data_IF_531426956396
#
_entry.id   IF_531426956396
#
_cell.length_a   1.000
_cell.length_b   1.000
_cell.length_c   1.000
_cell.angle_alpha   90.00
_cell.angle_beta   90.00
_cell.angle_gamma   90.00
#
_symmetry.space_group_name_H-M   'P 1'
#
loop_
_entity.id
_entity.type
_entity.pdbx_description
1 polymer ?
#
# COMPACT_ATOMS: atom_id res chain seq x y z
N UNK A 1 -15.09 -8.57 20.56
CA UNK A 1 -15.15 -9.93 20.28
C UNK A 1 -13.95 -9.67 19.42
N UNK A 2 -13.32 -11.02 19.67
CA UNK A 2 -11.88 -10.51 18.82
C UNK A 2 -12.13 -11.34 17.36
N UNK A 3 -11.90 -10.84 16.14
CA UNK A 3 -11.72 -10.73 14.81
C UNK A 3 -10.71 -11.97 14.95
N UNK A 4 -11.45 -13.22 14.36
CA UNK A 4 -10.36 -14.35 13.74
C UNK A 4 -9.98 -14.22 12.50
N UNK A 5 -8.82 -13.20 12.36
CA UNK A 5 -8.68 -13.41 11.23
C UNK A 5 -8.36 -14.33 10.55
N UNK A 6 -9.13 -14.62 9.30
CA UNK A 6 -8.64 -15.75 8.92
C UNK A 6 -7.61 -15.52 8.03
N UNK A 7 -6.48 -16.90 8.16
CA UNK A 7 -4.99 -16.72 7.91
C UNK A 7 -4.26 -16.55 7.08
N UNK A 8 -3.78 -15.35 7.11
CA UNK A 8 -2.81 -15.07 5.44
C UNK A 8 -2.55 -16.53 5.04
N UNK A 9 -1.54 -17.07 4.00
CA UNK A 9 -1.38 -17.85 3.22
C UNK A 9 0.39 -17.62 3.06
N UNK A 10 1.14 -18.64 3.51
CA UNK A 10 2.44 -18.69 3.09
C UNK A 10 2.53 -19.53 1.56
N UNK A 11 2.94 -18.52 0.81
CA UNK A 11 3.11 -18.69 -0.68
C UNK A 11 4.79 -19.03 -1.18
N UNK A 12 4.53 -19.62 -2.14
CA UNK A 12 6.22 -19.50 -2.55
C UNK A 12 6.70 -20.03 -4.26
N UNK A 13 7.43 -19.75 -4.99
CA UNK A 13 7.83 -20.33 -6.38
C UNK A 13 8.95 -21.75 -6.24
N UNK A 14 8.07 -22.44 -6.94
CA UNK A 14 8.83 -23.62 -7.87
C UNK A 14 9.61 -22.93 -8.84
N UNK A 15 11.04 -23.25 -8.15
CA UNK A 15 11.81 -22.95 -9.36
C UNK A 15 11.98 -24.06 -10.86
N UNK A 16 12.03 -23.84 -11.79
CA UNK A 16 12.33 -24.94 -12.62
C UNK A 16 13.48 -25.96 -12.52
N UNK A 17 14.52 -25.85 -11.34
CA UNK A 17 15.01 -26.94 -10.76
C UNK A 17 14.39 -28.00 -9.64
N UNK A 18 13.14 -28.10 -9.78
CA UNK A 18 12.53 -28.50 -8.89
C UNK A 18 12.63 -28.22 -7.12
N UNK A 19 13.09 -26.96 -6.96
CA UNK A 19 13.85 -26.37 -5.26
C UNK A 19 12.54 -25.32 -5.45
N UNK A 20 11.63 -25.53 -4.07
CA UNK A 20 11.07 -24.75 -3.54
C UNK A 20 11.65 -22.87 -2.93
N UNK A 21 11.49 -22.45 -3.41
CA UNK A 21 11.89 -21.11 -3.13
C UNK A 21 10.83 -20.01 -2.37
N UNK A 22 10.84 -20.32 -1.23
CA UNK A 22 10.46 -19.14 -0.12
C UNK A 22 11.41 -18.25 0.15
N UNK A 23 11.39 -17.11 0.62
CA UNK A 23 12.36 -15.66 1.23
C UNK A 23 12.25 -16.83 2.31
N UNK A 24 13.44 -16.54 2.95
CA UNK A 24 14.12 -17.51 4.37
C UNK A 24 13.18 -16.96 5.53
N UNK A 25 11.66 -16.86 5.56
CA UNK A 25 10.97 -16.01 6.96
C UNK A 25 9.37 -16.26 6.31
N UNK A 26 9.09 -16.70 7.17
CA UNK A 26 7.45 -16.55 7.06
C UNK A 26 6.92 -15.41 6.56
N UNK A 27 6.65 -15.22 5.37
CA UNK A 27 6.18 -13.74 5.34
C UNK A 27 4.70 -13.88 4.61
N UNK A 28 3.49 -13.14 5.46
CA UNK A 28 1.96 -12.35 4.72
C UNK A 28 2.58 -11.37 3.60
N UNK A 29 1.59 -11.86 2.18
CA UNK A 29 2.01 -11.24 0.94
C UNK A 29 1.29 -9.71 1.21
N UNK A 30 0.14 -9.66 2.16
CA UNK A 30 0.52 -8.39 2.55
C UNK A 30 0.28 -7.82 3.87
N UNK A 31 1.62 -6.85 4.00
CA UNK A 31 1.50 -6.40 5.26
C UNK A 31 0.53 -5.20 5.63
N UNK A 32 0.21 -5.17 6.83
CA UNK A 32 -1.20 -3.60 7.33
C UNK A 32 -0.43 -3.20 8.04
N UNK A 33 -0.89 -1.89 8.24
CA UNK A 33 -0.54 -0.65 8.99
C UNK A 33 -1.82 0.44 8.81
N UNK A 34 -2.69 0.89 10.11
CA UNK A 34 -3.19 2.28 10.28
C UNK A 34 -2.01 3.51 10.19
N UNK A 35 -2.36 4.38 9.36
CA UNK A 35 -2.00 6.26 10.09
C UNK A 35 -2.86 6.87 10.41
N UNK A 36 -2.81 7.16 11.83
CA UNK A 36 -3.98 7.52 12.86
C UNK A 36 -4.36 9.00 12.05
N UNK A 37 -3.31 9.79 12.11
CA UNK A 37 -3.81 11.00 11.65
C UNK A 37 -3.00 11.96 9.84
N UNK A 38 -3.13 12.93 9.63
CA UNK A 38 -3.02 13.87 8.49
C UNK A 38 -1.32 13.64 8.13
N UNK A 39 -1.09 14.08 9.65
CA UNK A 39 0.18 14.29 9.90
C UNK A 39 1.02 12.74 9.42
N UNK A 40 0.86 12.28 9.70
CA UNK A 40 1.54 10.86 9.57
C UNK A 40 1.08 10.22 8.37
N UNK A 41 -0.17 10.56 7.52
CA UNK A 41 0.13 10.48 6.23
C UNK A 41 0.77 11.46 5.25
N UNK A 42 1.01 12.66 5.54
CA UNK A 42 1.58 13.24 4.57
C UNK A 42 3.04 13.44 4.94
N UNK A 43 3.66 13.31 5.93
CA UNK A 43 4.67 12.48 6.32
C UNK A 43 5.68 11.09 5.44
N UNK A 44 4.24 10.37 5.10
CA UNK A 44 4.52 9.17 4.53
C UNK A 44 4.42 9.66 3.01
N UNK A 45 3.97 10.52 2.92
CA UNK A 45 3.53 11.32 1.01
C UNK A 45 5.23 11.85 0.88
N UNK A 46 5.57 12.60 2.31
CA UNK A 46 6.81 12.94 1.87
C UNK A 46 7.45 11.99 1.72
N UNK A 47 7.86 11.01 2.26
CA UNK A 47 8.89 10.13 2.50
C UNK A 47 8.95 9.04 0.84
N UNK A 48 7.95 8.95 0.62
CA UNK A 48 7.64 8.56 -0.71
C UNK A 48 8.12 9.53 -1.98
N UNK A 49 7.61 10.59 -1.77
CA UNK A 49 8.72 12.39 -2.60
C UNK A 49 10.43 11.90 -3.08
N UNK A 50 11.03 11.85 -1.77
CA UNK A 50 11.74 11.77 -1.13
C UNK A 50 12.38 10.92 -1.77
N UNK A 51 12.35 9.66 -1.00
CA UNK A 51 12.58 8.14 -2.07
C UNK A 51 12.27 7.92 -3.79
N UNK A 52 11.82 9.35 -4.19
CA UNK A 52 11.91 8.73 -5.92
C UNK A 52 10.64 8.47 -6.19
N UNK A 53 9.55 7.87 -5.25
CA UNK A 53 8.85 6.65 -5.92
C UNK A 53 8.00 7.48 -6.15
N UNK A 54 7.35 6.63 -7.81
CA UNK A 54 5.98 7.08 -8.26
C UNK A 54 4.58 6.65 -7.59
N UNK A 55 4.29 7.84 -7.29
CA UNK A 55 2.73 7.12 -6.97
C UNK A 55 1.56 7.04 -7.91
N UNK A 56 1.10 6.41 -8.30
CA UNK A 56 -0.46 6.45 -9.18
C UNK A 56 -1.50 6.10 -8.30
N UNK A 57 -2.13 7.03 -8.26
CA UNK A 57 -3.80 7.89 -8.20
C UNK A 57 -4.93 6.03 -8.61
N UNK A 58 -5.29 5.77 -7.51
CA UNK A 58 -6.75 4.28 -8.26
C UNK A 58 -7.74 5.02 -7.12
N UNK A 59 -8.69 3.92 -7.85
CA UNK A 59 -10.19 3.70 -6.77
C UNK A 59 -10.78 5.21 -8.10
N UNK A 60 -12.22 4.89 -7.49
CA UNK A 60 -13.47 5.55 -8.60
C UNK A 60 -13.34 7.51 -7.94
N UNK A 61 -12.94 7.54 -6.45
CA UNK A 61 -12.39 8.63 -5.34
C UNK A 61 -11.08 9.20 -6.13
N UNK A 62 -10.35 8.55 -6.41
CA UNK A 62 -8.96 9.08 -7.44
C UNK A 62 -9.84 9.96 -8.65
N UNK A 63 -10.50 9.25 -9.40
CA UNK A 63 -10.59 9.34 -10.63
C UNK A 63 -11.82 10.57 -10.55
N UNK A 64 -12.39 10.66 -9.78
CA UNK A 64 -14.00 11.72 -9.10
C UNK A 64 -12.86 13.27 -9.38
N UNK A 65 -11.64 13.00 -8.60
CA UNK A 65 -10.75 14.08 -7.37
C UNK A 65 -9.62 14.25 -8.66
N UNK A 66 -9.86 13.97 -9.74
CA UNK A 66 -8.63 13.68 -11.23
C UNK A 66 -7.50 14.39 -11.27
N UNK A 67 -7.48 13.17 -9.96
CA UNK A 67 -5.80 13.11 -9.27
C UNK A 67 -4.71 12.48 -10.32
N UNK A 68 -5.13 11.76 -11.92
CA UNK A 68 -4.38 11.78 -12.32
C UNK A 68 -3.77 13.18 -13.66
N UNK A 69 -4.69 14.38 -13.24
CA UNK A 69 -4.59 15.39 -14.29
C UNK A 69 -3.48 16.07 -13.47
N UNK A 70 -3.61 15.76 -12.17
CA UNK A 70 -2.63 16.91 -11.51
C UNK A 70 -0.90 16.78 -11.24
N UNK A 71 -0.31 17.67 -11.35
CA UNK A 71 0.46 17.66 -11.08
C UNK A 71 1.07 17.33 -10.02
N UNK A 72 2.43 16.08 -9.69
CA UNK A 72 2.83 15.32 -9.21
C UNK A 72 2.49 15.64 -7.19
N UNK A 73 3.20 16.93 -7.43
CA UNK A 73 3.18 17.94 -5.72
C UNK A 73 2.04 18.24 -5.06
N UNK A 74 1.33 18.51 -6.55
CA UNK A 74 -0.51 19.41 -6.31
C UNK A 74 -1.34 17.99 -5.80
N UNK A 75 -1.03 16.90 -6.40
CA UNK A 75 -2.19 15.57 -6.09
C UNK A 75 -2.30 14.98 -4.66
N UNK A 76 -1.35 14.59 -4.00
CA UNK A 76 -1.48 14.39 -2.73
C UNK A 76 -2.03 15.84 -1.96
N UNK A 77 -1.79 16.48 -2.23
CA UNK A 77 -2.36 17.98 -1.35
C UNK A 77 -4.18 17.60 -1.97
N UNK A 78 -4.52 17.64 -3.28
CA UNK A 78 -5.74 17.23 -3.64
C UNK A 78 -6.69 16.40 -3.07
N UNK A 79 -5.92 14.85 -2.80
CA UNK A 79 -6.11 14.05 -2.26
C UNK A 79 -6.50 13.99 -0.74
N UNK A 80 -5.71 15.16 -0.15
CA UNK A 80 -6.16 15.10 1.24
C UNK A 80 -7.39 16.14 1.55
N UNK A 81 -7.39 17.34 0.86
CA UNK A 81 -8.49 17.99 0.33
C UNK A 81 -10.04 17.86 1.57
N UNK A 82 -10.26 16.44 0.63
CA UNK A 82 -11.47 16.19 1.65
C UNK A 82 -11.52 15.94 2.99
N UNK A 83 -10.33 15.45 3.53
CA UNK A 83 -10.27 15.26 4.67
C UNK A 83 -9.99 16.62 5.82
N UNK A 84 -10.34 17.35 5.26
CA UNK A 84 -9.64 18.97 5.96
C UNK A 84 -11.06 19.32 5.48
N UNK A 85 -12.29 19.24 4.62
CA UNK A 85 -13.12 19.35 4.80
C UNK A 85 -13.79 18.68 5.73
N UNK A 86 -13.93 17.39 5.83
CA UNK A 86 -14.70 16.35 6.75
C UNK A 86 -14.14 17.11 8.37
N UNK A 87 -12.84 16.71 8.49
CA UNK A 87 -12.68 17.60 9.87
C UNK A 87 -13.46 19.08 10.40
N UNK A 88 -13.68 19.74 9.63
CA UNK A 88 -14.21 21.30 9.73
C UNK A 88 -15.85 21.00 9.88
N UNK A 89 -16.49 19.56 9.32
CA UNK A 89 -17.96 19.48 9.79
C UNK A 89 -17.98 18.47 11.20
N UNK A 90 -16.67 17.69 11.39
CA UNK A 90 -17.36 16.82 12.37
C UNK A 90 -17.32 17.65 14.17
N UNK A 91 -17.98 17.31 14.49
CA UNK A 91 -18.29 17.67 16.05
C UNK A 91 -17.74 16.40 16.92
N UNK A 92 -17.12 15.54 16.54
CA UNK A 92 -16.38 14.01 17.40
C UNK A 92 -15.73 13.19 16.25
N UNK A 93 -14.21 13.59 16.32
CA UNK A 93 -13.42 12.67 15.75
C UNK A 93 -12.95 11.26 16.20
N UNK A 94 -13.67 10.71 16.91
CA UNK A 94 -13.26 9.10 17.28
C UNK A 94 -13.15 8.05 16.54
N UNK A 95 -11.77 7.55 16.29
CA UNK A 95 -11.70 6.40 15.69
C UNK A 95 -11.53 6.76 13.86
N UNK A 96 -11.20 7.83 13.39
CA UNK A 96 -10.93 7.78 11.52
C UNK A 96 -9.49 7.39 11.80
N UNK A 97 -9.02 7.03 10.94
CA UNK A 97 -7.74 6.88 10.42
C UNK A 97 -7.46 7.59 9.28
N UNK A 98 -6.27 8.37 9.16
CA UNK A 98 -6.39 8.91 7.94
C UNK A 98 -6.03 7.96 6.66
N UNK A 99 -5.34 7.06 6.89
CA UNK A 99 -5.37 6.25 6.04
C UNK A 99 -4.72 4.44 6.11
N UNK A 100 -5.41 3.68 5.62
CA UNK A 100 -4.67 2.43 5.58
C UNK A 100 -3.68 1.81 4.83
N UNK A 101 -2.46 1.34 5.01
CA UNK A 101 -1.51 1.11 4.17
C UNK A 101 -1.24 -0.62 4.50
N UNK A 102 -1.26 -0.59 3.20
CA UNK A 102 -0.94 -2.10 2.53
C UNK A 102 0.15 -2.25 1.84
N UNK A 103 0.99 -3.32 2.24
CA UNK A 103 2.24 -3.32 1.45
C UNK A 103 2.55 -4.77 1.32
N UNK A 104 2.21 -4.58 -0.15
CA UNK A 104 2.92 -6.01 -1.08
C UNK A 104 3.29 -6.54 -1.32
N UNK A 105 4.59 -8.11 -0.48
CA UNK A 105 5.16 -8.32 -0.83
C UNK A 105 5.39 -9.51 -1.56
N UNK A 106 5.92 -9.95 -2.98
CA UNK A 106 5.49 -10.94 -3.98
C UNK A 106 6.80 -11.70 -3.23
N UNK A 107 6.34 -13.18 -3.89
CA UNK A 107 7.31 -14.33 -3.23
C UNK A 107 8.76 -14.73 -3.84
N UNK A 108 9.30 -13.60 -4.44
CA UNK A 108 10.33 -13.14 -5.37
C UNK A 108 10.89 -11.63 -5.13
N UNK A 109 12.10 -11.80 -5.51
CA UNK A 109 12.97 -10.56 -5.51
C UNK A 109 13.59 -10.47 -6.92
N UNK A 110 13.15 -9.07 -7.38
CA UNK A 110 13.58 -8.65 -8.88
C UNK A 110 14.74 -7.88 -8.42
N UNK A 111 15.35 -7.88 -7.44
CA UNK A 111 17.12 -7.48 -7.26
C UNK A 111 18.06 -8.47 -8.12
N UNK A 112 17.42 -10.29 -7.57
CA UNK A 112 18.07 -11.22 -8.73
C UNK A 112 17.95 -11.50 -9.91
N UNK A 113 17.03 -10.43 -10.45
CA UNK A 113 16.66 -10.43 -12.16
C UNK A 113 17.17 -9.35 -12.65
N UNK A 114 18.24 -9.79 -13.95
CA UNK A 114 18.39 -8.51 -14.40
C UNK A 114 17.71 -7.94 -15.43
N UNK A 115 18.18 -6.54 -15.45
CA UNK A 115 17.17 -5.63 -15.97
C UNK A 115 16.98 -6.07 -17.76
N UNK A 116 15.48 -6.24 -17.86
CA UNK A 116 15.16 -6.63 -19.05
C UNK A 116 13.64 -7.05 -19.00
N UNK A 117 13.60 -7.80 -20.38
CA UNK A 117 11.68 -8.25 -20.42
C UNK A 117 11.31 -9.17 -18.97
N UNK A 118 12.08 -10.10 -18.87
CA UNK A 118 11.74 -11.11 -17.45
C UNK A 118 10.74 -9.96 -16.47
N UNK A 119 12.16 -8.85 -15.93
CA UNK A 119 11.97 -8.36 -14.67
C UNK A 119 10.32 -7.08 -15.53
N UNK A 120 10.62 -6.95 -16.04
CA UNK A 120 9.10 -6.12 -16.49
C UNK A 120 8.30 -6.57 -16.39
N UNK A 121 8.27 -8.18 -17.02
CA UNK A 121 7.17 -8.99 -17.08
C UNK A 121 6.42 -9.30 -15.34
N UNK A 122 7.57 -9.40 -14.52
CA UNK A 122 7.43 -9.62 -13.31
C UNK A 122 6.80 -8.31 -12.77
N UNK A 123 7.38 -7.18 -12.65
CA UNK A 123 6.76 -6.41 -12.29
C UNK A 123 5.45 -5.93 -13.09
N UNK A 124 4.77 -6.48 -14.10
CA UNK A 124 3.59 -5.92 -14.47
C UNK A 124 3.00 -6.91 -13.76
N UNK A 125 3.44 -8.17 -13.29
CA UNK A 125 1.90 -9.22 -12.85
C UNK A 125 1.74 -8.80 -11.57
N UNK A 126 3.15 -8.30 -10.52
CA UNK A 126 2.65 -7.82 -9.06
C UNK A 126 2.02 -6.66 -9.46
N UNK A 127 2.14 -5.66 -10.27
CA UNK A 127 0.98 -4.19 -9.78
C UNK A 127 -0.16 -4.87 -10.45
N UNK A 128 -0.84 -5.85 -11.47
CA UNK A 128 -1.94 -6.15 -11.73
C UNK A 128 -2.24 -7.08 -10.98
N UNK A 129 -1.89 -8.15 -9.74
CA UNK A 129 -2.24 -8.71 -8.51
C UNK A 129 -2.27 -7.62 -7.06
N UNK A 130 -1.92 -6.52 -7.26
CA UNK A 130 -2.23 -5.47 -6.38
C UNK A 130 -3.41 -4.56 -6.44
N UNK A 131 -3.68 -4.30 -7.85
CA UNK A 131 -5.17 -3.71 -8.11
C UNK A 131 -6.00 -4.48 -8.04
N UNK A 132 -5.80 -6.09 -8.31
CA UNK A 132 -6.97 -7.08 -8.03
C UNK A 132 -7.36 -7.02 -7.04
N UNK A 133 -6.34 -6.76 -5.70
CA UNK A 133 -6.60 -6.97 -3.99
C UNK A 133 -7.29 -5.72 -4.13
N UNK A 134 -6.95 -4.50 -4.85
CA UNK A 134 -7.75 -3.06 -4.38
C UNK A 134 -9.03 -2.83 -4.88
N UNK A 135 -9.42 -3.81 -6.28
CA UNK A 135 -10.58 -3.92 -6.46
C UNK A 135 -11.62 -4.61 -5.85
N UNK A 136 -11.24 -5.83 -4.80
CA UNK A 136 -12.05 -6.71 -4.23
C UNK A 136 -12.16 -5.72 -3.05
N UNK A 137 -11.36 -5.04 -2.14
CA UNK A 137 -10.91 -4.18 -1.01
C UNK A 137 -12.28 -3.12 -1.53
N UNK A 138 -12.32 -2.27 -2.97
CA UNK A 138 -13.33 -1.30 -2.84
C UNK A 138 -14.68 -1.67 -2.96
N UNK A 139 -15.26 -3.05 -3.71
CA UNK A 139 -16.25 -3.65 -3.59
C UNK A 139 -17.37 -4.13 -2.85
N UNK A 140 -16.13 -4.24 -1.27
CA UNK A 140 -16.59 -4.65 -0.14
C UNK A 140 -16.08 -3.59 1.29
N UNK A 141 -15.91 -2.42 1.05
CA UNK A 141 -15.55 -1.42 1.72
C UNK A 141 -16.75 -0.85 2.15
N UNK A 142 -17.06 -0.05 3.01
CA UNK A 142 -18.33 0.64 3.69
C UNK A 142 -17.64 2.40 4.07
N UNK A 143 -18.98 3.24 4.11
CA UNK A 143 -18.56 4.68 4.13
C UNK A 143 -19.48 5.34 5.18
N UNK A 144 -19.08 6.18 5.96
CA UNK A 144 -20.47 6.50 7.05
C UNK A 144 -20.38 7.86 6.16
N UNK A 145 -21.74 8.46 6.21
CA UNK A 145 -22.17 9.13 5.10
C UNK A 145 -22.33 10.43 6.52
N UNK A 146 -23.14 11.52 6.01
CA UNK A 146 -22.62 12.66 6.77
C UNK A 146 -23.85 12.65 8.08
N UNK A 147 -24.53 11.61 7.95
CA UNK A 147 -26.34 11.40 9.29
C UNK A 147 -25.27 10.05 9.63
N UNK A 148 -24.27 9.69 9.27
CA UNK A 148 -23.31 8.68 10.55
C UNK A 148 -24.01 7.12 9.73
N UNK A 149 -24.75 7.48 8.91
CA UNK A 149 -24.85 5.80 8.49
C UNK A 149 -23.87 4.96 7.29
N UNK A 150 -24.00 4.27 7.77
CA UNK A 150 -22.77 3.13 7.22
C UNK A 150 -23.72 2.72 5.53
N UNK A 151 -22.63 3.15 4.49
CA UNK A 151 -23.13 2.35 3.00
C UNK A 151 -22.04 2.13 2.67
N UNK A 152 -22.37 1.72 1.52
CA UNK A 152 -21.69 1.80 0.14
C UNK A 152 -20.94 2.94 -0.75
N UNK A 153 -19.27 2.53 -0.45
CA UNK A 153 -18.76 4.15 -1.24
C UNK A 153 -18.83 3.52 -2.53
N UNK A 154 -19.28 5.08 -3.26
CA UNK A 154 -19.40 5.29 -4.63
C UNK A 154 -18.08 5.22 -5.45
N UNK A 155 -17.07 5.49 -4.73
CA UNK A 155 -15.81 5.32 -5.04
C UNK A 155 -14.62 5.36 -3.74
N UNK A 156 -13.47 4.85 -3.90
CA UNK A 156 -12.14 5.35 -2.72
C UNK A 156 -11.67 5.83 -3.46
N UNK A 157 -10.39 6.59 -2.51
CA UNK A 157 -9.02 7.28 -2.93
C UNK A 157 -7.91 6.27 -2.82
N UNK A 158 -6.90 5.99 -3.16
CA UNK A 158 -5.42 4.70 -3.46
C UNK A 158 -4.74 5.98 -3.68
N UNK A 159 -3.44 5.63 -3.40
CA UNK A 159 -2.24 5.96 -3.70
C UNK A 159 -1.57 4.62 -3.46
N UNK A 160 -1.09 4.24 -5.00
CA UNK A 160 -0.34 3.17 -5.29
C UNK A 160 1.30 3.42 -5.66
N UNK A 161 2.30 3.10 -4.47
CA UNK A 161 3.80 3.85 -4.30
C UNK A 161 4.57 2.93 -4.27
N UNK A 162 5.41 3.26 -5.60
CA UNK A 162 6.01 2.11 -6.36
C UNK A 162 7.49 2.71 -5.92
N UNK A 163 7.87 1.72 -5.66
CA UNK A 163 9.56 1.70 -5.68
C UNK A 163 10.25 1.08 -6.52
N UNK A 164 11.16 1.32 -7.85
CA UNK A 164 10.97 0.64 -8.92
C UNK A 164 12.10 0.01 -8.43
N UNK A 165 13.30 -0.06 -7.48
CA UNK A 165 14.32 -0.89 -7.14
C UNK A 165 14.17 -1.83 -5.97
N UNK A 166 13.02 -1.70 -5.49
CA UNK A 166 13.17 -2.61 -3.98
C UNK A 166 11.38 -3.46 -4.31
N UNK A 167 10.86 -2.71 -5.09
CA UNK A 167 9.85 -3.64 -5.31
C UNK A 167 8.73 -4.37 -4.29
N UNK A 168 8.76 -3.42 -3.44
CA UNK A 168 7.44 -3.25 -2.65
C UNK A 168 6.86 -2.20 -3.20
N UNK A 169 5.21 -2.86 -3.40
CA UNK A 169 4.42 -1.50 -3.39
C UNK A 169 3.91 -1.87 -2.45
N UNK A 170 3.56 0.07 -1.78
CA UNK A 170 2.63 0.31 -0.58
C UNK A 170 1.65 0.66 -1.39
N UNK A 171 0.45 0.35 -0.94
CA UNK A 171 -0.91 1.10 -1.53
C UNK A 171 -1.62 1.89 -0.06
N UNK A 172 -1.66 3.04 -0.21
CA UNK A 172 -2.82 3.61 1.33
C UNK A 172 -4.00 3.94 0.41
N UNK A 173 -4.44 3.00 1.29
CA UNK A 173 -5.99 3.59 1.44
C UNK A 173 -6.57 4.76 2.05
N UNK A 174 -6.77 5.86 1.79
CA UNK A 174 -7.13 7.51 2.40
C UNK A 174 -8.55 6.98 3.31
N UNK A 175 -8.38 7.62 4.48
CA UNK A 175 -9.98 7.37 5.34
C UNK A 175 -10.89 7.97 5.12
N UNK A 176 -11.35 8.19 3.85
CA UNK A 176 -12.13 8.80 3.02
C UNK A 176 -12.66 8.38 1.72
N UNK A 177 -13.92 8.85 1.65
CA UNK A 177 -14.34 7.74 0.44
C UNK A 177 -15.91 8.65 -0.19
N UNK A 178 -16.16 8.70 -1.13
CA UNK A 178 -17.60 9.04 -1.71
C UNK A 178 -18.40 8.30 -1.65
N UNK A 179 -19.86 8.87 -0.33
CA UNK A 179 -20.61 8.12 -0.07
C UNK A 179 -21.82 8.37 -1.82
N UNK A 180 -22.85 7.14 -1.41
CA UNK A 180 -23.73 7.58 -1.75
C UNK A 180 -24.45 8.86 -2.67
N UNK A 181 -24.73 9.26 -1.38
CA UNK A 181 -25.56 10.80 -1.94
C UNK A 181 -24.26 11.63 -3.07
N UNK A 182 -23.38 11.59 -3.02
CA UNK A 182 -21.92 11.84 -3.13
C UNK A 182 -21.37 12.69 -2.61
N UNK A 183 -21.80 12.82 -1.54
CA UNK A 183 -20.77 13.70 -0.55
C UNK A 183 -19.20 12.98 -0.36
N UNK A 184 -18.63 13.49 0.54
CA UNK A 184 -17.27 12.80 1.11
C UNK A 184 -17.76 12.30 2.90
N UNK A 185 -17.65 11.32 2.76
CA UNK A 185 -17.67 10.45 4.17
C UNK A 185 -16.30 9.83 4.45
N UNK A 186 -16.58 9.20 6.05
CA UNK A 186 -15.59 8.32 6.44
C UNK A 186 -15.41 7.34 6.38
N UNK A 187 -14.59 6.63 5.38
CA UNK A 187 -14.46 5.03 5.53
C UNK A 187 -13.96 4.21 6.71
N UNK A 188 -14.88 3.31 6.67
CA UNK A 188 -14.90 2.49 7.45
C UNK A 188 -13.81 1.59 7.85
N UNK A 189 -12.82 1.30 7.96
CA UNK A 189 -11.45 0.77 8.44
C UNK A 189 -11.58 -0.72 8.76
N UNK A 190 -12.65 -0.84 9.94
CA UNK A 190 -13.22 -2.13 9.92
C UNK A 190 -13.57 -2.90 8.65
N UNK A 191 -14.11 -2.37 7.72
CA UNK A 191 -14.45 -2.82 6.26
C UNK A 191 -13.64 -3.37 5.57
N UNK A 192 -12.44 -2.68 5.45
CA UNK A 192 -10.86 -2.86 4.79
C UNK A 192 -10.31 -3.99 5.81
N UNK A 193 -10.04 -4.03 7.12
CA UNK A 193 -9.42 -4.90 7.56
C UNK A 193 -10.26 -6.03 7.47
N UNK A 194 -10.97 -6.31 7.77
CA UNK A 194 -12.38 -7.95 7.36
C UNK A 194 -11.78 -8.23 6.05
N UNK A 195 -11.42 -7.51 5.07
CA UNK A 195 -11.19 -8.26 3.85
C UNK A 195 -10.01 -8.45 3.96
N UNK A 196 -8.73 -8.10 4.30
CA UNK A 196 -7.41 -8.55 4.06
C UNK A 196 -7.25 -9.93 3.53
N UNK A 197 -7.50 -10.81 4.63
CA UNK A 197 -7.10 -12.15 3.63
C UNK A 197 -7.76 -12.81 3.08
N UNK A 198 -9.01 -11.84 2.42
CA UNK A 198 -9.86 -12.25 0.84
C UNK A 198 -8.70 -11.42 -0.15
N UNK A 199 -8.43 -10.42 0.68
CA UNK A 199 -7.68 -9.47 -0.94
C UNK A 199 -6.23 -10.09 -0.89
N UNK A 200 -5.83 -10.36 0.14
CA UNK A 200 -4.54 -11.13 -0.04
C UNK A 200 -4.38 -12.81 -1.04
N UNK A 201 -5.87 -14.03 -0.71
CA UNK A 201 -6.27 -14.82 -1.82
C UNK A 201 -6.10 -14.28 -3.32
N UNK A 202 -6.56 -13.35 -3.37
CA UNK A 202 -7.30 -12.42 -4.94
C UNK A 202 -5.83 -12.08 -5.10
N UNK A 203 -5.04 -11.41 -4.60
CA UNK A 203 -3.40 -10.85 -5.04
C UNK A 203 -2.77 -12.16 -5.45
N UNK A 204 -2.80 -13.21 -4.72
CA UNK A 204 -2.32 -14.38 -5.00
C UNK A 204 -2.56 -15.45 -5.80
N UNK A 205 -3.46 -15.44 -6.07
CA UNK A 205 -4.27 -15.92 -7.55
C UNK A 205 -4.06 -15.32 -8.80
N UNK A 206 -4.41 -14.23 -8.89
CA UNK A 206 -4.16 -13.00 -9.89
C UNK A 206 -2.13 -13.29 -10.37
N UNK A 207 -1.58 -13.37 -9.52
CA UNK A 207 -0.10 -13.00 -9.44
C UNK A 207 0.23 -14.32 -9.89
N UNK A 208 -0.23 -15.58 -9.37
CA UNK A 208 -0.12 -17.05 -9.83
C UNK A 208 -0.24 -17.49 -11.20
N UNK A 209 -1.82 -16.97 -11.80
CA UNK A 209 -2.14 -16.94 -12.97
C UNK A 209 -1.06 -16.01 -14.07
N UNK A 210 -0.75 -14.94 -13.79
CA UNK A 210 -0.10 -14.13 -14.44
C UNK A 210 1.64 -14.64 -14.17
N UNK A 211 1.83 -15.44 -13.42
CA UNK A 211 3.57 -16.30 -13.37
C UNK A 211 3.65 -17.50 -13.93
N UNK A 212 2.59 -17.72 -14.56
CA UNK A 212 1.74 -19.15 -15.10
C UNK A 212 2.60 -19.52 -16.27
N UNK A 213 2.37 -18.01 -17.16
CA UNK A 213 2.21 -17.71 -18.30
C UNK A 213 4.13 -17.58 -18.30
N UNK A 214 4.92 -17.35 -17.65
CA UNK A 214 6.25 -16.87 -18.00
C UNK A 214 6.69 -18.49 -17.36
N UNK A 215 6.41 -19.61 -17.15
CA UNK A 215 6.57 -21.04 -16.82
C UNK A 215 6.90 -20.62 -15.35
N UNK A 216 6.62 -19.83 -14.43
CA UNK A 216 7.01 -20.11 -12.79
C UNK A 216 5.59 -20.09 -12.22
N UNK A 217 5.61 -20.93 -11.52
CA UNK A 217 4.93 -21.58 -10.68
C UNK A 217 4.66 -21.27 -9.12
N UNK A 218 4.13 -20.79 -8.72
CA UNK A 218 3.15 -20.59 -7.44
C UNK A 218 2.97 -21.80 -6.63
N UNK A 219 2.91 -21.73 -5.28
CA UNK A 219 2.92 -23.21 -4.57
C UNK A 219 2.77 -22.68 -3.13
N UNK A 220 1.44 -22.86 -2.58
CA UNK A 220 0.86 -22.78 -1.33
C UNK A 220 1.58 -23.46 -0.13
N UNK A 221 2.06 -23.33 0.61
CA UNK A 221 2.87 -24.04 1.75
C UNK A 221 2.17 -24.37 2.61
N UNK A 222 1.38 -23.32 3.29
CA UNK A 222 0.07 -23.58 4.23
C UNK A 222 -0.29 -22.18 4.94
N UNK A 223 -1.42 -22.17 5.75
CA UNK A 223 -1.45 -21.06 6.58
C UNK A 223 0.13 -20.46 7.64
N UNK A 224 -0.38 -18.92 7.28
CA UNK A 224 0.87 -18.44 8.15
C UNK A 224 0.37 -18.63 9.65
N UNK A 225 1.47 -19.00 10.42
CA UNK A 225 1.31 -18.74 11.97
C UNK A 225 2.44 -17.18 12.25
N UNK A 226 2.77 -16.39 11.63
CA UNK A 226 3.49 -15.72 11.71
C UNK A 226 2.24 -13.89 12.31
N UNK A 227 2.71 -13.88 13.34
CA UNK A 227 2.56 -12.39 13.52
C UNK A 227 3.15 -11.49 13.21
N UNK A 228 1.82 -10.97 12.72
CA UNK A 228 2.69 -9.69 11.69
C UNK A 228 3.63 -9.02 12.28
N UNK A 229 5.22 -9.06 12.02
CA UNK A 229 5.86 -8.20 12.73
C UNK A 229 5.99 -6.99 12.27
N UNK A 230 6.73 -5.77 13.14
CA UNK A 230 6.50 -4.74 12.79
C UNK A 230 7.79 -5.16 11.81
N UNK A 231 7.88 -4.44 10.43
CA UNK A 231 8.50 -4.73 9.31
C UNK A 231 9.77 -2.93 9.90
N UNK A 232 10.65 -3.27 10.41
CA UNK A 232 11.73 -2.45 10.68
C UNK A 232 11.76 -2.43 8.76
N UNK A 233 11.36 -1.32 8.28
CA UNK A 233 12.14 -1.25 6.63
C UNK A 233 13.65 -1.32 6.76
N UNK A 234 14.30 -1.49 6.15
CA UNK A 234 15.70 -1.71 6.21
C UNK A 234 16.42 0.06 5.59
N UNK A 235 15.74 0.52 6.48
CA UNK A 235 17.23 1.57 6.63
C UNK A 235 18.12 1.41 5.68
N UNK A 236 18.06 1.20 4.29
CA UNK A 236 19.17 1.09 3.53
C UNK A 236 19.63 3.12 3.91
N UNK A 237 21.07 2.77 4.36
CA UNK A 237 22.07 3.76 4.77
C UNK A 237 21.61 4.03 6.27
N UNK A 238 22.68 4.25 6.89
CA UNK A 238 22.62 5.09 8.25
C UNK A 238 22.17 6.49 7.88
N UNK A 239 21.19 7.05 7.98
CA UNK A 239 20.67 8.65 8.13
C UNK A 239 21.84 9.30 8.43
N UNK A 240 22.90 9.90 7.44
CA UNK A 240 23.99 11.33 8.34
C UNK A 240 23.29 11.77 9.45
N UNK A 241 23.33 11.94 9.98
CA UNK A 241 22.37 12.46 11.13
C UNK A 241 22.72 14.19 10.86
N UNK A 242 21.60 15.08 10.65
CA UNK A 242 21.63 16.37 10.66
C UNK A 242 22.84 17.45 11.35
N UNK A 243 23.53 16.94 12.25
CA UNK A 243 24.77 17.30 12.93
C UNK A 243 25.88 16.81 12.21
N UNK A 244 25.72 15.46 11.81
CA UNK A 244 27.16 15.13 10.91
C UNK A 244 26.95 15.76 9.29
N UNK A 245 25.92 16.21 8.84
CA UNK A 245 25.86 16.86 7.85
C UNK A 245 25.96 18.39 7.59
N UNK A 246 25.95 19.29 9.11
CA UNK A 246 26.43 20.36 9.48
C UNK A 246 27.59 19.85 9.93
N UNK A 247 28.23 19.25 9.97
CA UNK A 247 30.19 18.86 10.64
C UNK A 247 30.65 18.77 9.21
N UNK A 248 30.04 18.54 8.38
CA UNK A 248 30.61 18.33 7.18
C UNK A 248 30.83 19.86 6.04
N UNK A 249 29.72 20.34 6.66
CA UNK A 249 29.36 21.88 5.70
C UNK A 249 30.18 22.91 6.70
N UNK A 250 30.67 22.74 7.86
CA UNK A 250 31.65 23.46 8.56
C UNK A 250 32.75 23.52 7.96
N UNK A 251 33.52 21.71 7.92
CA UNK A 251 34.96 21.38 7.82
C UNK A 251 35.07 22.32 6.35
N UNK A 252 34.35 22.02 5.23
CA UNK A 252 34.27 22.99 3.93
C UNK A 252 34.30 24.03 4.20
N UNK A 253 33.85 25.03 4.89
CA UNK A 253 33.75 26.40 5.38
C UNK A 253 35.20 26.93 5.77
N UNK A 254 35.72 26.24 6.65
CA UNK A 254 36.66 26.23 7.12
C UNK A 254 38.23 26.05 6.14
N UNK A 255 38.38 24.95 5.07
CA UNK A 255 38.81 25.13 4.18
C UNK A 255 39.30 26.36 3.20
N UNK A 256 39.16 27.47 3.13
CA UNK A 256 39.45 28.46 2.45
C UNK A 256 40.78 29.62 2.81
#
# INVERSE_FOLDING_TARGET
>A
MNATGVASGIWAILLRTGKVRSNDGVRVMIGFSQLEDLAQLQSRFAEHADAGRRIEWLGAGAQALRLSDCAADNAARAAIAPAIELQQRATSTSGTVAAISLIFSPPFDLAEHPEGKRRDDLRAAHLSAARMALQHIEEWSAVFDEHGVLTRPRGIVCALCMADRAFVLEMLILGWAIAADGQWGLLDGWSIAAQIAAAESMYASELGRRLAAQAVRMVWLGPSTARLKPMLWPETEPRLSIESMMQDLELRRGAK
#
